data_IF_893076917072
#
_entry.id   IF_893076917072
#
_cell.length_a   1.000
_cell.length_b   1.000
_cell.length_c   1.000
_cell.angle_alpha   90.00
_cell.angle_beta   90.00
_cell.angle_gamma   90.00
#
_symmetry.space_group_name_H-M   'P 1'
#
loop_
_entity.id
_entity.type
_entity.pdbx_description
1 polymer ?
#
# COMPACT_ATOMS: atom_id res chain seq x y z
N UNK A 1 -14.59 -17.66 15.29
CA UNK A 1 -14.49 -17.37 13.72
C UNK A 1 -14.45 -18.76 12.97
N UNK A 2 -14.41 -19.55 11.86
CA UNK A 2 -14.02 -19.73 10.88
C UNK A 2 -12.89 -19.20 10.01
N UNK A 3 -11.41 -19.65 10.00
CA UNK A 3 -11.13 -18.79 8.68
C UNK A 3 -11.63 -18.53 7.10
N UNK A 4 -11.55 -17.56 6.39
CA UNK A 4 -12.04 -17.11 4.87
C UNK A 4 -10.92 -17.99 4.48
N UNK A 5 -11.49 -18.16 3.00
CA UNK A 5 -10.51 -18.59 1.73
C UNK A 5 -9.66 -17.26 1.62
N UNK A 6 -8.39 -17.44 1.65
CA UNK A 6 -7.28 -16.07 1.32
C UNK A 6 -7.51 -15.58 -0.41
N UNK A 7 -8.13 -16.44 -1.39
CA UNK A 7 -8.00 -16.48 -2.24
C UNK A 7 -9.35 -15.82 -2.79
N UNK A 8 -10.65 -16.64 -2.25
CA UNK A 8 -11.60 -15.48 -2.51
C UNK A 8 -11.82 -14.48 -1.86
N UNK A 9 -11.35 -13.77 -0.52
CA UNK A 9 -11.04 -12.55 -0.30
C UNK A 9 -10.20 -11.83 -1.24
N UNK A 10 -8.92 -12.08 -1.87
CA UNK A 10 -7.94 -11.47 -2.56
C UNK A 10 -8.68 -11.05 -3.66
N UNK A 11 -9.84 -12.26 -4.28
CA UNK A 11 -10.42 -12.03 -5.38
C UNK A 11 -11.36 -10.44 -5.26
N UNK A 12 -11.93 -11.09 -4.26
CA UNK A 12 -13.10 -10.02 -3.98
C UNK A 12 -12.22 -8.17 -3.39
N UNK A 13 -11.12 -8.38 -3.11
CA UNK A 13 -10.66 -7.03 -2.43
C UNK A 13 -10.39 -6.57 -3.91
N UNK A 14 -9.67 -6.93 -5.25
CA UNK A 14 -9.24 -6.61 -6.43
C UNK A 14 -10.31 -6.36 -6.94
N UNK A 15 -11.63 -6.82 -7.46
CA UNK A 15 -12.87 -6.61 -7.84
C UNK A 15 -13.12 -5.47 -7.26
N UNK A 16 -13.01 -5.10 -6.25
CA UNK A 16 -13.39 -4.12 -4.97
C UNK A 16 -12.57 -2.52 -5.47
N UNK A 17 -11.29 -2.82 -6.34
CA UNK A 17 -9.78 -1.82 -6.70
C UNK A 17 -9.21 -1.48 -5.28
N UNK A 18 -9.47 -2.82 -4.20
CA UNK A 18 -8.56 -2.55 -2.74
C UNK A 18 -7.34 -3.07 -3.11
N UNK A 19 -6.03 -2.67 -3.33
CA UNK A 19 -4.66 -2.23 -2.92
C UNK A 19 -4.42 -3.54 -1.60
N UNK A 20 -3.94 -4.28 -1.96
CA UNK A 20 -3.35 -5.29 -0.70
C UNK A 20 -1.95 -5.76 -0.53
N UNK A 21 -1.55 -5.53 0.43
CA UNK A 21 -0.09 -5.23 0.47
C UNK A 21 0.96 -6.41 1.20
N UNK A 22 1.76 -6.70 1.17
CA UNK A 22 2.17 -7.65 1.42
C UNK A 22 2.93 -8.21 3.17
N UNK A 23 2.69 -6.82 3.76
CA UNK A 23 2.67 -6.93 5.07
C UNK A 23 2.65 -5.39 5.45
N UNK A 24 2.71 -5.23 6.57
CA UNK A 24 2.54 -3.79 7.60
C UNK A 24 3.22 -2.53 6.65
N UNK A 25 4.24 -3.26 6.60
CA UNK A 25 5.63 -2.13 5.97
C UNK A 25 5.13 -1.54 4.64
N UNK A 26 5.09 -2.61 3.71
CA UNK A 26 4.25 -2.19 2.09
C UNK A 26 2.81 -1.15 2.48
N UNK A 27 2.14 -1.79 3.61
CA UNK A 27 1.25 -1.08 3.28
C UNK A 27 1.43 0.41 4.23
N UNK A 28 2.09 0.94 4.56
CA UNK A 28 2.26 1.76 5.48
C UNK A 28 2.73 3.18 3.91
N UNK A 29 4.10 2.36 3.43
CA UNK A 29 4.82 2.79 2.21
C UNK A 29 3.66 3.14 1.29
N UNK A 30 2.19 2.10 0.60
CA UNK A 30 1.66 2.56 -0.22
C UNK A 30 0.80 4.05 0.53
N UNK A 31 0.20 3.89 1.45
CA UNK A 31 -0.57 4.61 2.33
C UNK A 31 0.26 6.08 2.33
N UNK A 32 1.18 6.29 2.21
CA UNK A 32 2.23 7.16 1.96
C UNK A 32 2.21 8.03 0.98
N UNK A 33 1.87 7.13 -0.33
CA UNK A 33 2.13 7.63 -1.86
C UNK A 33 0.58 7.83 -1.56
N UNK A 34 -0.27 7.02 -1.89
CA UNK A 34 -2.03 7.23 -1.81
C UNK A 34 -2.28 8.64 -1.03
N UNK A 35 -1.78 9.09 0.33
CA UNK A 35 -1.70 9.97 0.72
C UNK A 35 -1.48 11.43 0.22
N UNK A 36 -0.28 11.35 -0.31
CA UNK A 36 0.20 13.12 -0.50
C UNK A 36 -0.01 12.88 -2.02
N UNK A 37 0.11 11.61 -2.75
CA UNK A 37 -0.36 11.75 -4.41
C UNK A 37 -1.55 11.32 -5.33
N UNK A 38 -2.45 10.34 -4.09
CA UNK A 38 -3.55 9.94 -4.50
C UNK A 38 -2.69 8.67 -5.50
N UNK A 39 -3.68 7.78 -6.12
CA UNK A 39 -3.16 6.72 -7.13
C UNK A 39 -2.47 7.68 -7.93
N UNK A 40 -1.21 6.46 -8.28
CA UNK A 40 -0.09 6.84 -9.30
C UNK A 40 -0.75 6.25 -11.01
N UNK A 41 -0.51 6.82 -12.03
CA UNK A 41 -1.15 6.33 -13.00
C UNK A 41 -0.45 5.46 -13.84
N UNK A 42 0.63 5.38 -13.51
CA UNK A 42 1.63 4.30 -13.81
C UNK A 42 3.25 4.44 -13.26
N UNK A 43 4.04 3.25 -13.69
CA UNK A 43 5.35 3.07 -12.61
C UNK A 43 6.40 3.11 -13.62
N UNK A 44 6.50 3.88 -14.56
CA UNK A 44 7.76 4.83 -15.29
C UNK A 44 8.54 5.70 -14.08
N UNK A 45 9.50 5.33 -13.21
CA UNK A 45 10.26 6.31 -12.08
C UNK A 45 11.58 6.85 -12.51
N UNK A 46 11.86 7.78 -12.71
CA UNK A 46 13.19 8.40 -12.66
C UNK A 46 13.35 8.08 -11.10
N UNK A 47 15.01 7.91 -10.99
CA UNK A 47 15.94 7.82 -9.86
C UNK A 47 17.30 8.50 -9.77
N UNK A 48 17.27 9.47 -8.57
CA UNK A 48 18.68 10.07 -8.31
C UNK A 48 19.28 9.66 -7.55
N UNK A 49 20.27 9.09 -7.17
CA UNK A 49 21.31 8.35 -6.31
C UNK A 49 22.87 9.15 -6.21
N UNK A 50 22.81 9.24 -4.75
CA UNK A 50 24.64 9.42 -4.69
C UNK A 50 25.73 9.02 -4.96
N UNK A 51 25.33 7.55 -5.06
CA UNK A 51 26.42 6.73 -5.86
C UNK A 51 26.32 5.61 -6.22
N UNK A 52 26.87 5.39 -7.09
CA UNK A 52 26.90 3.84 -8.35
C UNK A 52 25.99 3.28 -7.68
N UNK A 53 26.87 2.51 -6.62
CA UNK A 53 26.42 1.45 -5.31
C UNK A 53 24.70 1.50 -5.59
N UNK A 54 24.51 2.67 -4.75
CA UNK A 54 22.63 3.06 -4.81
C UNK A 54 22.09 2.77 -6.10
N UNK A 55 22.56 3.05 -7.50
CA UNK A 55 21.85 3.14 -8.69
C UNK A 55 21.99 2.05 -8.89
N UNK A 56 23.07 0.86 -8.58
CA UNK A 56 22.56 -0.23 -9.53
C UNK A 56 21.76 -1.42 -8.58
N UNK A 57 21.93 -1.17 -7.19
CA UNK A 57 20.82 -1.77 -6.54
C UNK A 57 19.68 -1.59 -6.53
N UNK A 58 19.32 -0.37 -6.66
CA UNK A 58 17.42 0.54 -6.79
C UNK A 58 17.39 -0.51 -8.40
N UNK A 59 18.25 -0.36 -9.34
CA UNK A 59 18.13 -1.17 -10.49
C UNK A 59 17.90 -2.51 -10.49
N UNK A 60 18.16 -3.04 -9.91
CA UNK A 60 18.70 -4.81 -9.30
C UNK A 60 16.94 -4.99 -8.54
N UNK A 61 16.77 -4.29 -8.05
CA UNK A 61 15.55 -4.70 -6.93
C UNK A 61 14.08 -3.91 -8.00
N UNK A 62 14.16 -3.06 -8.94
CA UNK A 62 12.97 -2.65 -9.72
C UNK A 62 12.46 -4.00 -10.11
N UNK A 63 13.86 -5.00 -10.79
CA UNK A 63 13.92 -5.87 -11.95
C UNK A 63 13.53 -7.39 -10.95
N UNK A 64 13.56 -7.33 -9.52
CA UNK A 64 13.53 -8.22 -9.10
C UNK A 64 11.71 -8.62 -8.63
N UNK A 65 11.08 -10.25 -8.73
CA UNK A 65 10.11 -10.72 -8.58
C UNK A 65 9.50 -9.98 -7.40
N UNK A 66 8.06 -9.52 -7.08
CA UNK A 66 7.47 -9.40 -5.72
C UNK A 66 7.78 -8.31 -5.20
N UNK A 67 8.92 -7.40 -6.09
CA UNK A 67 9.45 -6.20 -5.33
C UNK A 67 8.96 -4.95 -6.40
N UNK A 68 9.62 -5.03 -7.36
CA UNK A 68 9.39 -4.29 -8.87
C UNK A 68 9.01 -4.51 -9.87
N UNK A 69 9.01 -6.12 -10.08
CA UNK A 69 9.04 -6.76 -11.09
C UNK A 69 7.77 -7.93 -10.78
N UNK A 70 6.82 -7.88 -11.96
CA UNK A 70 5.25 -8.64 -11.42
C UNK A 70 5.51 -9.78 -10.68
N UNK A 71 5.05 -9.88 -9.48
CA UNK A 71 5.11 -10.50 -8.51
C UNK A 71 3.59 -10.12 -8.05
N UNK A 72 2.96 -11.16 -7.50
CA UNK A 72 1.70 -10.74 -7.02
C UNK A 72 0.59 -9.71 -6.99
N UNK A 73 0.94 -8.66 -6.88
CA UNK A 73 -0.14 -7.10 -6.86
C UNK A 73 0.18 -6.04 -7.20
N UNK A 74 1.54 -5.69 -7.93
CA UNK A 74 1.37 -4.59 -8.29
C UNK A 74 1.67 -4.11 -9.87
N UNK A 75 1.97 -3.13 -10.09
CA UNK A 75 2.61 -2.70 -11.62
C UNK A 75 4.08 -2.75 -11.54
N UNK A 76 4.65 -3.52 -12.56
CA UNK A 76 5.88 -3.82 -13.40
C UNK A 76 6.62 -2.19 -13.19
N UNK A 77 7.08 -1.78 -12.57
CA UNK A 77 8.27 -0.37 -12.33
C UNK A 77 9.36 -0.66 -13.72
N UNK A 78 9.20 0.38 -13.94
CA UNK A 78 9.81 0.55 -15.13
C UNK A 78 10.83 1.89 -15.40
N UNK A 79 12.17 1.58 -16.14
CA UNK A 79 12.91 2.79 -16.03
C UNK A 79 13.25 3.64 -17.43
N UNK A 80 12.53 4.50 -18.13
CA UNK A 80 12.13 4.86 -19.42
C UNK A 80 13.47 5.31 -19.32
N UNK A 81 13.98 5.55 -21.21
CA UNK A 81 15.35 6.37 -21.31
C UNK A 81 14.83 7.77 -21.18
N UNK A 82 15.85 8.45 -20.92
CA UNK A 82 16.24 9.60 -20.45
C UNK A 82 16.14 10.45 -22.15
N UNK A 83 14.95 11.57 -21.95
CA UNK A 83 14.65 12.52 -23.60
C UNK A 83 15.90 13.28 -23.91
N UNK A 84 16.54 13.06 -24.94
CA UNK A 84 18.00 13.73 -25.91
C UNK A 84 17.83 14.97 -25.18
N UNK A 85 16.77 16.31 -25.02
CA UNK A 85 16.67 17.33 -24.52
C UNK A 85 17.17 17.52 -22.71
N UNK A 86 16.41 16.83 -22.25
CA UNK A 86 17.02 16.23 -20.58
C UNK A 86 18.29 15.37 -20.33
N UNK A 87 18.57 14.98 -21.01
CA UNK A 87 20.09 14.07 -21.23
C UNK A 87 21.39 15.55 -21.66
N UNK A 88 20.76 16.65 -22.55
CA UNK A 88 21.35 17.36 -22.54
C UNK A 88 21.70 18.01 -21.64
N UNK A 89 20.34 18.70 -20.89
CA UNK A 89 20.22 19.79 -19.73
C UNK A 89 21.61 18.93 -18.24
N UNK A 90 21.31 17.62 -18.21
CA UNK A 90 22.05 16.79 -17.20
C UNK A 90 23.53 17.26 -17.63
N UNK A 91 23.60 16.79 -19.02
CA UNK A 91 25.60 16.91 -19.21
C UNK A 91 25.45 18.55 -18.80
N UNK A 92 25.15 19.56 -19.40
CA UNK A 92 25.41 21.04 -19.17
C UNK A 92 25.76 21.17 -17.72
N UNK A 93 24.93 20.98 -16.81
CA UNK A 93 25.03 20.99 -15.08
C UNK A 93 26.17 19.79 -14.37
N UNK A 94 26.06 18.21 -14.96
CA UNK A 94 26.70 17.55 -14.50
C UNK A 94 28.24 17.14 -14.99
N UNK A 95 28.63 17.99 -15.96
CA UNK A 95 30.18 17.59 -16.63
C UNK A 95 29.89 16.18 -17.03
N UNK A 96 31.15 16.13 -17.41
CA UNK A 96 31.75 14.72 -18.79
C UNK A 96 31.68 13.71 -17.71
N UNK A 97 32.37 13.93 -16.01
CA UNK A 97 32.61 12.84 -15.38
C UNK A 97 31.37 11.74 -15.36
N UNK A 98 30.18 12.50 -15.36
CA UNK A 98 28.61 11.83 -15.11
C UNK A 98 28.28 10.90 -16.02
N UNK A 99 28.15 9.78 -15.63
CA UNK A 99 27.29 8.82 -16.70
C UNK A 99 25.90 8.82 -16.51
N UNK A 100 25.28 9.76 -17.65
CA UNK A 100 23.96 10.40 -18.08
C UNK A 100 23.26 8.69 -18.29
N UNK A 101 22.36 8.23 -16.89
CA UNK A 101 21.53 6.88 -17.21
C UNK A 101 20.19 6.98 -16.44
N UNK A 102 19.90 6.34 -16.29
CA UNK A 102 18.25 6.28 -15.61
C UNK A 102 18.04 4.70 -15.17
N UNK A 103 18.70 4.42 -13.56
CA UNK A 103 19.12 5.67 -12.47
C UNK A 103 20.30 6.22 -12.36
N UNK A 104 19.63 7.52 -12.03
CA UNK A 104 20.93 8.39 -12.06
C UNK A 104 22.38 8.44 -10.92
N UNK A 105 22.94 8.41 -10.95
CA UNK A 105 24.82 8.34 -10.45
C UNK A 105 24.83 9.97 -10.15
N UNK A 106 24.27 10.69 -9.60
CA UNK A 106 24.81 12.04 -9.98
C UNK A 106 26.01 13.05 -9.61
N UNK A 107 26.44 11.54 -8.49
CA UNK A 107 28.06 11.66 -7.47
C UNK A 107 27.11 13.13 -6.64
N UNK A 108 28.34 13.25 -5.86
CA UNK A 108 27.85 14.53 -4.66
C UNK A 108 28.99 15.78 -5.28
N UNK A 109 29.69 16.04 -6.47
CA UNK A 109 30.04 17.09 -6.86
C UNK A 109 28.83 18.28 -6.91
N UNK A 110 27.84 18.31 -7.06
CA UNK A 110 26.64 19.32 -6.69
C UNK A 110 26.13 19.29 -5.55
N UNK A 111 26.59 18.59 -4.19
CA UNK A 111 25.81 18.95 -3.22
C UNK A 111 26.22 19.91 -2.19
N UNK A 112 25.15 20.44 -2.37
CA UNK A 112 24.68 21.87 -0.89
C UNK A 112 24.51 22.86 -2.13
N UNK A 113 24.88 23.05 -3.38
CA UNK A 113 24.18 23.39 -4.49
C UNK A 113 23.31 23.23 -5.07
N UNK A 114 22.12 24.39 -4.41
CA UNK A 114 20.61 23.98 -4.12
C UNK A 114 20.29 24.18 -5.63
N UNK A 115 20.80 25.17 -6.09
CA UNK A 115 20.21 25.02 -7.78
C UNK A 115 20.78 24.58 -8.94
N UNK A 116 21.65 23.98 -8.35
CA UNK A 116 22.30 22.82 -9.58
C UNK A 116 21.69 21.34 -9.17
N UNK A 117 21.42 20.99 -7.91
CA UNK A 117 20.51 20.09 -7.73
C UNK A 117 19.57 20.27 -8.18
N UNK A 118 18.51 21.36 -8.03
CA UNK A 118 17.54 21.15 -8.54
C UNK A 118 16.94 21.15 -9.87
N UNK A 119 18.24 22.10 -10.87
CA UNK A 119 18.14 21.96 -12.46
C UNK A 119 18.56 20.44 -12.41
N UNK A 120 19.32 19.68 -12.06
CA UNK A 120 19.80 18.11 -12.12
C UNK A 120 18.34 17.41 -12.19
N UNK A 121 17.67 17.49 -10.54
CA UNK A 121 16.28 17.02 -10.57
C UNK A 121 15.24 17.31 -11.67
N UNK A 122 15.02 18.72 -11.64
CA UNK A 122 14.18 18.82 -13.15
C UNK A 122 14.21 18.22 -14.10
N UNK A 123 15.81 17.98 -14.24
CA UNK A 123 16.13 17.10 -15.62
C UNK A 123 15.63 15.98 -15.48
N UNK A 124 15.77 15.38 -14.87
CA UNK A 124 14.99 13.74 -14.14
C UNK A 124 13.53 13.70 -13.98
N UNK A 125 12.85 14.68 -14.53
CA UNK A 125 10.94 14.85 -14.22
C UNK A 125 10.59 15.40 -15.20
N UNK A 126 9.44 14.71 -15.63
CA UNK A 126 8.21 15.37 -17.10
C UNK A 126 7.74 14.08 -17.18
N UNK A 127 7.00 14.43 -18.38
CA UNK A 127 5.65 13.65 -18.65
C UNK A 127 6.06 11.77 -18.83
N UNK A 128 7.37 11.87 -19.16
CA UNK A 128 8.67 10.81 -19.69
C UNK A 128 8.20 9.54 -18.36
N UNK A 129 8.17 10.03 -17.22
CA UNK A 129 7.97 9.21 -15.77
C UNK A 129 6.80 9.52 -14.94
N UNK A 130 6.25 8.55 -14.38
CA UNK A 130 4.88 8.77 -13.16
C UNK A 130 5.44 9.62 -12.04
N UNK A 131 6.89 9.08 -11.40
CA UNK A 131 7.27 9.50 -10.40
C UNK A 131 8.95 9.39 -10.37
N UNK A 132 9.13 10.73 -9.49
CA UNK A 132 10.98 10.57 -9.26
C UNK A 132 10.79 10.61 -8.22
N UNK A 133 12.35 10.11 -7.70
CA UNK A 133 12.61 9.54 -6.63
C UNK A 133 14.15 9.77 -6.31
N UNK A 134 13.90 10.74 -5.26
CA UNK A 134 15.81 10.49 -4.36
C UNK A 134 16.00 9.79 -3.48
N UNK A 135 17.08 9.32 -3.77
CA UNK A 135 17.89 8.42 -2.82
C UNK A 135 18.15 8.64 -1.74
N UNK A 136 17.99 9.43 -0.35
CA UNK A 136 18.60 9.86 0.74
C UNK A 136 18.22 9.64 2.27
N UNK A 137 19.53 9.06 2.86
CA UNK A 137 19.45 8.97 4.06
C UNK A 137 20.10 10.21 5.06
N UNK A 138 18.83 10.69 5.96
CA UNK A 138 19.48 11.44 7.03
C UNK A 138 19.96 10.90 8.03
N UNK A 139 21.43 12.15 8.81
CA UNK A 139 21.96 11.80 10.03
C UNK A 139 20.69 11.84 11.16
N UNK A 140 21.20 11.05 11.56
CA UNK A 140 21.01 10.88 13.35
C UNK A 140 21.04 12.49 13.77
N UNK A 141 19.45 13.10 14.07
CA UNK A 141 19.67 14.45 14.92
C UNK A 141 20.77 14.35 16.07
N UNK A 142 20.32 13.22 16.85
CA UNK A 142 21.61 13.22 18.13
C UNK A 142 22.72 12.92 18.26
N UNK A 143 23.44 12.80 16.95
CA UNK A 143 24.65 12.52 16.21
C UNK A 143 25.22 13.64 15.30
N UNK A 144 24.34 14.29 14.62
CA UNK A 144 25.27 14.85 13.35
C UNK A 144 24.01 16.39 12.69
N UNK A 145 24.32 17.36 12.35
CA UNK A 145 23.65 18.41 12.01
C UNK A 145 23.06 17.68 10.68
N UNK A 146 21.61 17.71 9.92
CA UNK A 146 20.94 17.73 8.91
C UNK A 146 21.24 18.69 8.27
N UNK A 147 21.69 19.83 8.33
CA UNK A 147 22.01 20.96 7.77
C UNK A 147 22.81 20.98 6.42
N UNK A 148 23.42 19.71 6.07
CA UNK A 148 23.71 19.85 4.56
C UNK A 148 22.73 18.75 3.83
N UNK A 149 21.86 18.88 4.36
CA UNK A 149 20.76 17.80 3.56
C UNK A 149 20.01 18.87 2.65
N UNK A 150 19.51 20.18 3.74
CA UNK A 150 18.34 20.68 3.60
C UNK A 150 18.42 21.75 2.66
N UNK A 151 19.60 21.95 1.56
CA UNK A 151 19.69 21.72 -0.08
C UNK A 151 18.96 20.60 -0.73
N UNK A 152 19.32 19.69 -0.35
CA UNK A 152 18.10 18.44 -1.53
C UNK A 152 16.90 18.56 -1.10
N UNK A 153 16.28 18.28 -0.30
CA UNK A 153 14.92 18.80 0.17
C UNK A 153 14.47 20.03 -0.52
N UNK A 154 15.41 21.31 -0.35
CA UNK A 154 14.64 22.36 -1.44
C UNK A 154 14.42 22.08 -2.90
N UNK A 155 15.90 21.72 -3.11
CA UNK A 155 15.75 21.25 -4.71
C UNK A 155 14.56 20.19 -5.23
N UNK A 156 14.75 19.10 -4.54
CA UNK A 156 13.25 18.52 -4.88
C UNK A 156 12.44 18.74 -5.18
N UNK A 157 11.83 19.41 -4.34
CA UNK A 157 10.55 20.07 -3.58
C UNK A 157 10.25 21.10 -5.20
N UNK A 158 11.16 22.06 -5.42
CA UNK A 158 11.35 23.13 -6.57
C UNK A 158 11.43 22.50 -7.84
N UNK A 159 11.69 21.34 -8.28
CA UNK A 159 12.13 20.66 -8.75
C UNK A 159 10.63 19.72 -9.36
N UNK A 160 10.00 19.49 -8.33
CA UNK A 160 8.35 18.64 -8.40
C UNK A 160 8.09 19.87 -9.27
N UNK A 161 7.38 21.43 -8.09
CA UNK A 161 7.00 22.31 -8.37
C UNK A 161 6.79 22.29 -9.63
N UNK A 162 8.05 22.59 -10.10
CA UNK A 162 8.78 23.47 -11.59
C UNK A 162 8.02 22.43 -12.77
N UNK A 163 7.86 21.03 -12.45
CA UNK A 163 7.50 20.07 -13.60
C UNK A 163 6.17 19.66 -13.38
N UNK A 164 5.98 19.75 -11.81
CA UNK A 164 4.57 19.10 -12.00
C UNK A 164 4.30 17.59 -11.93
N UNK A 165 6.10 16.67 -11.93
CA UNK A 165 6.37 15.25 -11.17
C UNK A 165 5.93 15.10 -9.47
N UNK A 166 5.18 14.05 -9.78
CA UNK A 166 5.15 12.94 -8.26
C UNK A 166 6.62 12.78 -7.60
N UNK A 167 6.80 13.75 -6.09
CA UNK A 167 8.26 13.79 -5.61
C UNK A 167 8.56 12.67 -5.00
N UNK A 168 9.22 11.64 -4.33
CA UNK A 168 9.63 10.55 -3.55
C UNK A 168 10.95 10.86 -2.98
N UNK A 169 11.07 10.95 -1.69
CA UNK A 169 12.61 10.45 -1.23
C UNK A 169 12.51 9.39 -0.33
N UNK A 170 13.63 8.58 -0.64
CA UNK A 170 13.93 6.78 -0.57
C UNK A 170 15.10 7.13 0.41
N UNK A 171 14.59 6.51 1.37
CA UNK A 171 15.89 6.50 2.46
C UNK A 171 16.02 4.51 2.04
N UNK A 172 17.85 4.77 2.20
CA UNK A 172 18.31 2.61 1.90
C UNK A 172 18.26 1.92 2.90
N UNK A 173 17.85 2.33 4.15
CA UNK A 173 17.28 1.94 5.52
C UNK A 173 16.07 2.59 5.33
N UNK A 174 15.41 1.43 6.67
CA UNK A 174 14.26 2.15 7.22
C UNK A 174 14.19 2.96 7.89
N UNK A 175 15.41 3.22 8.85
CA UNK A 175 15.52 4.33 9.71
C UNK A 175 16.22 5.25 8.98
N UNK A 176 16.80 5.54 7.58
CA UNK A 176 17.02 6.77 6.81
C UNK A 176 16.39 7.77 6.92
N UNK A 177 15.28 7.76 7.01
CA UNK A 177 13.98 8.74 7.36
C UNK A 177 13.56 8.46 8.06
N UNK A 178 13.39 9.15 9.66
CA UNK A 178 12.94 9.47 10.68
C UNK A 178 11.37 10.06 10.49
N UNK A 179 10.37 9.91 11.25
CA UNK A 179 9.21 10.00 11.41
C UNK A 179 8.92 11.66 11.53
N UNK A 180 10.04 12.30 12.14
CA UNK A 180 10.07 13.83 11.87
C UNK A 180 10.42 14.43 10.59
N UNK A 181 11.02 13.73 9.83
CA UNK A 181 11.40 14.19 8.56
C UNK A 181 10.06 13.89 7.73
N UNK A 182 9.72 12.88 8.27
CA UNK A 182 8.71 11.88 7.11
C UNK A 182 7.78 13.24 7.10
N UNK A 183 7.26 13.27 8.18
CA UNK A 183 6.40 14.86 8.70
C UNK A 183 6.35 15.90 7.51
N UNK A 184 7.57 15.88 7.97
CA UNK A 184 8.02 17.46 7.02
C UNK A 184 8.17 17.31 5.33
N UNK A 185 8.35 16.32 5.26
CA UNK A 185 8.21 16.03 3.75
C UNK A 185 7.29 15.35 3.25
N UNK A 186 6.13 15.60 3.53
CA UNK A 186 4.27 15.20 3.78
C UNK A 186 4.25 16.37 3.12
N UNK A 187 4.35 17.40 4.11
CA UNK A 187 4.13 18.58 4.19
C UNK A 187 4.54 19.63 3.25
N UNK A 188 5.38 19.18 2.66
CA UNK A 188 5.84 19.39 0.93
C UNK A 188 5.40 18.75 -0.11
N UNK A 189 4.54 17.84 0.46
CA UNK A 189 4.02 17.34 -1.39
C UNK A 189 5.48 16.67 -1.36
N UNK A 190 6.34 15.89 -0.71
CA UNK A 190 7.11 14.65 -1.15
C UNK A 190 6.77 13.38 -0.47
N UNK A 191 6.59 12.44 -0.82
CA UNK A 191 6.72 11.15 0.08
C UNK A 191 7.73 10.87 0.49
N UNK A 192 7.85 10.47 2.16
CA UNK A 192 9.08 9.97 2.55
C UNK A 192 8.65 8.20 2.34
N UNK A 193 9.73 7.68 1.82
CA UNK A 193 9.86 5.79 1.51
C UNK A 193 11.14 5.40 2.29
N UNK A 194 10.83 4.85 3.23
CA UNK A 194 11.94 3.91 3.74
C UNK A 194 12.42 2.55 3.69
N UNK A 195 13.19 2.76 2.98
CA UNK A 195 13.90 1.51 2.97
C UNK A 195 13.68 0.96 1.38
N UNK A 196 15.06 0.38 0.71
CA UNK A 196 14.42 0.47 -0.92
C UNK A 196 13.28 -0.70 -1.70
N UNK A 197 13.76 -1.79 -0.61
CA UNK A 197 12.42 -3.18 -1.09
C UNK A 197 10.24 -2.60 -0.80
N UNK A 198 10.44 -2.45 0.14
CA UNK A 198 9.25 -1.51 0.64
C UNK A 198 8.85 -0.09 -0.47
N UNK A 199 9.57 0.54 -0.56
CA UNK A 199 9.35 2.29 -1.35
C UNK A 199 9.20 1.50 -2.48
N UNK A 200 9.90 0.63 -2.97
CA UNK A 200 9.72 0.12 -4.41
C UNK A 200 8.68 -0.66 -4.78
N UNK A 201 8.26 -1.64 -4.00
CA UNK A 201 7.09 -2.21 -3.97
C UNK A 201 5.74 -1.81 -3.31
N UNK A 202 5.58 -0.18 -2.57
CA UNK A 202 5.08 0.38 -2.52
C UNK A 202 4.10 1.10 -4.15
N UNK A 203 5.39 2.04 -4.52
CA UNK A 203 4.78 2.57 -6.04
C UNK A 203 4.59 1.50 -6.59
N UNK A 204 5.08 0.17 -6.62
CA UNK A 204 5.00 -1.09 -7.78
C UNK A 204 2.90 -1.12 -7.14
N UNK A 205 2.79 -1.55 -6.49
CA UNK A 205 1.23 -1.35 -4.91
C UNK A 205 0.22 -0.10 -5.59
N UNK A 206 0.76 0.93 -5.35
CA UNK A 206 0.29 2.27 -5.66
C UNK A 206 -0.23 2.72 -7.09
N UNK A 207 0.30 1.77 -7.91
CA UNK A 207 0.51 2.04 -9.67
C UNK A 207 -0.65 1.02 -10.24
N UNK A 208 -1.25 -0.03 -9.37
CA UNK A 208 -2.05 -1.06 -10.07
C UNK A 208 -3.36 -0.11 -10.46
N UNK A 209 -3.65 -0.47 -11.85
CA UNK A 209 -4.77 -0.38 -12.42
C UNK A 209 -5.85 -0.79 -11.75
N UNK A 210 -7.32 -0.13 -11.53
CA UNK A 210 -8.45 -0.15 -11.33
C UNK A 210 -9.23 -0.99 -11.88
N UNK A 211 -9.95 -2.32 -11.77
CA UNK A 211 -10.73 -3.39 -12.53
C UNK A 211 -11.94 -2.64 -12.89
N UNK A 212 -12.57 -1.93 -11.73
CA UNK A 212 -14.08 -1.27 -12.20
C UNK A 212 -14.73 0.03 -11.46
N UNK A 213 -13.76 0.68 -12.23
CA UNK A 213 -14.35 2.15 -12.22
C UNK A 213 -15.76 2.60 -11.53
N UNK A 214 -16.85 1.93 -12.25
CA UNK A 214 -18.15 1.80 -11.22
C UNK A 214 -18.59 1.48 -9.58
N UNK A 215 -17.30 0.79 -9.11
CA UNK A 215 -17.63 0.45 -7.71
C UNK A 215 -17.07 1.35 -6.86
N UNK A 216 -17.59 2.08 -5.66
CA UNK A 216 -17.59 3.18 -5.33
C UNK A 216 -17.88 2.58 -3.99
N UNK A 217 -17.07 2.73 -2.26
CA UNK A 217 -17.98 2.29 -1.40
C UNK A 217 -18.75 3.41 -0.73
N UNK A 218 -19.92 2.86 0.14
CA UNK A 218 -20.22 3.61 0.80
C UNK A 218 -19.92 5.04 1.54
N UNK A 219 -20.39 6.28 1.71
CA UNK A 219 -19.90 7.22 2.70
C UNK A 219 -19.80 6.88 4.03
N UNK A 220 -19.04 6.90 4.63
CA UNK A 220 -18.74 6.50 6.09
C UNK A 220 -19.94 6.89 7.25
N UNK A 221 -20.31 6.55 7.66
CA UNK A 221 -21.05 7.17 8.87
C UNK A 221 -20.64 7.51 9.88
N UNK A 222 -20.89 8.40 10.90
CA UNK A 222 -20.45 9.27 11.88
C UNK A 222 -20.54 7.70 12.89
N UNK A 223 -19.26 7.31 13.73
CA UNK A 223 -19.73 6.13 14.78
C UNK A 223 -20.83 6.48 15.45
N UNK A 224 -21.95 5.37 15.71
CA UNK A 224 -22.70 5.99 16.41
C UNK A 224 -22.59 5.91 18.18
N UNK A 225 -23.45 6.86 18.66
CA UNK A 225 -23.48 7.11 20.35
C UNK A 225 -23.86 5.80 21.10
N UNK A 226 -24.64 5.11 20.73
CA UNK A 226 -25.00 3.73 21.01
C UNK A 226 -24.55 2.71 20.60
N UNK A 227 -23.56 1.51 21.36
CA UNK A 227 -23.79 0.07 20.45
C UNK A 227 -24.24 -0.64 21.13
N UNK A 228 -25.13 -1.48 20.80
CA UNK A 228 -25.77 -2.75 21.00
C UNK A 228 -25.59 -3.83 20.14
N UNK A 229 -24.90 -5.10 21.42
CA UNK A 229 -24.80 -6.34 20.48
C UNK A 229 -25.66 -7.00 20.40
N UNK A 230 -25.63 -6.97 18.84
CA UNK A 230 -27.21 -8.32 18.08
C UNK A 230 -26.33 -9.55 17.84
N UNK A 231 -27.31 -10.98 18.63
CA UNK A 231 -26.93 -12.06 18.18
C UNK A 231 -26.72 -11.89 16.32
N UNK A 232 -26.45 -13.06 16.22
CA UNK A 232 -25.95 -13.34 14.51
C UNK A 232 -27.51 -14.10 14.13
N UNK A 233 -28.59 -14.22 15.15
CA UNK A 233 -29.61 -14.99 13.99
C UNK A 233 -30.75 -13.53 13.83
N UNK A 234 -30.50 -12.79 14.79
CA UNK A 234 -31.29 -11.06 14.56
C UNK A 234 -30.39 -10.11 13.69
N UNK A 235 -29.01 -10.41 13.39
CA UNK A 235 -28.40 -9.37 12.87
C UNK A 235 -28.61 -10.05 11.38
N UNK A 236 -28.72 -11.79 11.07
CA UNK A 236 -28.80 -11.98 9.76
C UNK A 236 -30.03 -11.65 9.35
N UNK A 237 -31.30 -11.71 10.07
CA UNK A 237 -32.32 -11.11 9.61
C UNK A 237 -32.14 -9.57 9.28
N UNK A 238 -31.83 -8.65 9.73
CA UNK A 238 -31.38 -7.62 9.38
C UNK A 238 -30.71 -7.46 8.36
N UNK A 239 -29.94 -7.96 8.00
CA UNK A 239 -29.17 -8.32 6.94
C UNK A 239 -30.16 -8.59 5.65
N UNK A 240 -30.65 -9.50 5.72
CA UNK A 240 -31.66 -10.02 5.02
C UNK A 240 -33.01 -9.48 4.60
N UNK A 241 -32.78 -8.62 5.45
CA UNK A 241 -34.56 -7.51 5.23
C UNK A 241 -33.24 -6.11 4.42
N UNK A 242 -32.21 -5.77 4.44
CA UNK A 242 -31.11 -5.27 3.51
C UNK A 242 -31.40 -5.76 2.27
N UNK A 243 -31.42 -6.65 1.73
CA UNK A 243 -31.57 -7.42 0.53
C UNK A 243 -29.88 -8.57 0.25
N UNK A 244 -29.31 -8.45 1.17
CA UNK A 244 -28.01 -8.99 1.89
C UNK A 244 -28.41 -10.64 1.98
N UNK A 245 -27.77 -11.59 1.10
CA UNK A 245 -27.88 -12.61 1.18
C UNK A 245 -27.06 -13.47 2.33
N UNK A 246 -28.10 -13.92 2.64
CA UNK A 246 -27.53 -14.77 4.71
C UNK A 246 -27.95 -16.45 4.33
N UNK A 247 -27.17 -17.25 4.53
CA UNK A 247 -27.82 -18.43 4.89
C UNK A 247 -28.53 -18.45 6.13
N UNK A 248 -29.62 -19.58 5.02
CA UNK A 248 -31.03 -20.06 6.30
C UNK A 248 -30.38 -20.39 7.52
N UNK A 249 -31.06 -19.97 8.81
CA UNK A 249 -31.04 -20.72 9.28
C UNK A 249 -32.43 -20.36 11.15
N UNK A 250 -32.44 -21.18 12.14
CA UNK A 250 -33.23 -20.88 13.16
C UNK A 250 -32.55 -20.93 14.54
N UNK A 251 -33.04 -20.12 15.16
CA UNK A 251 -32.76 -20.36 16.68
C UNK A 251 -33.65 -21.39 17.38
N UNK A 252 -32.95 -22.26 18.47
CA UNK A 252 -33.56 -23.70 19.32
C UNK A 252 -33.41 -22.92 20.43
N UNK A 253 -34.48 -22.75 21.81
CA UNK A 253 -34.20 -22.73 22.74
C UNK A 253 -33.44 -23.71 23.39
N UNK A 254 -33.54 -25.09 23.44
CA UNK A 254 -33.20 -25.75 23.98
C UNK A 254 -32.39 -27.11 22.88
N UNK A 255 -31.82 -28.25 23.21
CA UNK A 255 -31.64 -29.34 21.96
C UNK A 255 -32.65 -30.12 22.05
N UNK A 256 -33.63 -30.16 22.77
CA UNK A 256 -35.28 -30.76 22.16
C UNK A 256 -35.86 -29.69 21.17
N UNK A 257 -35.63 -28.77 21.06
CA UNK A 257 -36.33 -27.96 19.92
C UNK A 257 -35.36 -28.15 18.58
N UNK A 258 -34.11 -28.76 18.25
CA UNK A 258 -32.85 -28.91 17.56
C UNK A 258 -33.51 -29.45 16.26
N UNK A 259 -33.75 -30.68 16.48
CA UNK A 259 -34.67 -31.11 15.20
C UNK A 259 -35.96 -30.73 14.68
N UNK A 260 -36.41 -30.16 14.86
CA UNK A 260 -38.09 -29.27 14.65
C UNK A 260 -37.48 -27.98 14.16
N UNK A 261 -36.05 -27.31 15.01
CA UNK A 261 -35.71 -26.00 14.28
C UNK A 261 -34.88 -25.92 13.18
N UNK A 262 -34.17 -27.55 12.92
CA UNK A 262 -33.66 -27.79 11.58
C UNK A 262 -34.47 -28.19 10.19
N UNK A 263 -35.78 -28.43 10.76
CA UNK A 263 -36.79 -29.27 9.33
C UNK A 263 -36.59 -27.95 8.29
N UNK A 264 -36.43 -28.40 7.38
CA UNK A 264 -36.07 -27.96 5.70
C UNK A 264 -35.01 -26.53 5.70
N UNK A 265 -33.98 -26.76 6.77
CA UNK A 265 -32.49 -26.65 6.38
C UNK A 265 -32.18 -27.67 5.19
N UNK A 266 -30.92 -26.94 4.47
CA UNK A 266 -30.43 -27.52 3.57
C UNK A 266 -28.83 -28.38 4.63
N UNK A 267 -28.60 -29.54 4.73
CA UNK A 267 -27.64 -30.05 4.88
C UNK A 267 -25.85 -30.08 3.85
N UNK A 268 -25.23 -30.06 4.79
CA UNK A 268 -24.39 -30.12 6.15
C UNK A 268 -24.77 -28.73 6.96
N UNK A 269 -25.41 -29.03 8.07
CA UNK A 269 -25.90 -27.73 9.21
C UNK A 269 -24.83 -27.58 10.01
N UNK A 270 -24.67 -26.38 10.41
CA UNK A 270 -23.74 -25.64 11.68
C UNK A 270 -24.78 -25.70 12.76
N UNK A 271 -24.17 -25.84 14.07
CA UNK A 271 -24.71 -25.56 15.11
C UNK A 271 -24.14 -24.71 15.74
N UNK A 272 -24.42 -23.72 15.88
CA UNK A 272 -24.09 -22.20 16.80
C UNK A 272 -24.79 -22.13 18.47
N UNK A 273 -24.04 -21.91 19.41
CA UNK A 273 -24.35 -21.57 20.35
C UNK A 273 -24.41 -19.73 20.41
N UNK A 274 -25.85 -19.14 21.12
CA UNK A 274 -25.89 -18.14 21.23
C UNK A 274 -25.66 -16.75 22.27
N UNK A 275 -24.99 -16.06 22.85
CA UNK A 275 -25.05 -15.38 23.94
C UNK A 275 -23.41 -15.35 24.09
N UNK A 276 -22.29 -16.31 23.08
CA UNK A 276 -21.10 -15.94 23.56
C UNK A 276 -20.37 -15.02 22.32
N UNK A 277 -19.77 -13.47 22.55
CA UNK A 277 -19.15 -13.30 21.15
C UNK A 277 -18.25 -14.08 21.06
N UNK A 278 -17.30 -14.85 21.66
CA UNK A 278 -16.32 -15.96 20.93
C UNK A 278 -16.63 -17.60 21.46
N UNK A 279 -17.08 -17.98 20.22
CA UNK A 279 -18.02 -18.89 20.34
C UNK A 279 -17.49 -20.31 19.93
N UNK A 280 -16.26 -20.33 19.28
CA UNK A 280 -15.46 -21.04 18.80
C UNK A 280 -14.37 -21.67 20.30
N UNK A 281 -13.98 -21.03 21.15
CA UNK A 281 -13.41 -20.85 21.83
C UNK A 281 -13.92 -21.45 23.20
N UNK A 282 -14.94 -21.41 23.43
CA UNK A 282 -16.24 -22.55 24.84
C UNK A 282 -16.42 -23.39 23.62
N UNK A 283 -16.24 -23.44 22.38
CA UNK A 283 -16.34 -25.02 22.01
C UNK A 283 -17.88 -25.36 21.70
N UNK A 284 -18.80 -24.12 21.50
CA UNK A 284 -19.96 -23.52 21.02
C UNK A 284 -19.86 -23.58 19.27
N UNK A 285 -18.98 -24.34 18.66
CA UNK A 285 -19.33 -24.20 17.31
C UNK A 285 -19.16 -25.64 16.71
N UNK A 286 -20.57 -26.33 15.88
CA UNK A 286 -20.39 -27.88 15.43
C UNK A 286 -20.63 -27.60 14.11
N UNK A 287 -19.82 -28.11 13.39
CA UNK A 287 -19.94 -28.29 12.13
C UNK A 287 -20.54 -29.57 11.08
N UNK A 288 -20.49 -29.48 9.95
CA UNK A 288 -20.85 -30.80 8.96
C UNK A 288 -21.85 -32.07 9.73
N UNK A 289 -22.51 -31.28 10.45
CA UNK A 289 -24.06 -31.81 11.35
C UNK A 289 -24.96 -32.40 9.85
N UNK A 290 -25.72 -33.57 10.28
CA UNK A 290 -26.77 -34.33 9.79
C UNK A 290 -27.60 -33.89 10.93
N UNK A 291 -28.88 -34.07 10.27
CA UNK A 291 -30.33 -33.72 11.60
C UNK A 291 -30.15 -34.67 12.59
N UNK A 292 -29.74 -35.58 12.47
CA UNK A 292 -29.99 -36.97 13.50
C UNK A 292 -28.61 -36.97 14.90
N UNK A 293 -27.46 -35.96 14.40
CA UNK A 293 -26.32 -35.80 15.01
C UNK A 293 -26.84 -34.29 15.73
N UNK A 294 -27.46 -33.81 15.67
CA UNK A 294 -27.54 -32.65 16.43
C UNK A 294 -27.97 -32.56 17.85
N UNK A 295 -28.78 -33.75 18.41
CA UNK A 295 -28.91 -33.60 19.24
C UNK A 295 -27.65 -33.74 20.96
N UNK A 296 -26.88 -34.61 19.82
CA UNK A 296 -25.78 -35.41 20.41
C UNK A 296 -24.53 -34.07 20.64
N UNK A 297 -24.84 -33.19 19.73
CA UNK A 297 -23.70 -32.22 19.34
C UNK A 297 -23.78 -31.20 20.76
N UNK A 298 -25.53 -31.26 20.97
CA UNK A 298 -26.02 -30.07 21.63
C UNK A 298 -25.00 -29.80 23.37
#
# INVERSE_FOLDING_TARGET
ALAGSAAASAAFLAQCGVIEANGPEDMLETLKILHCHGRVDGARLSAMCCSGGEAGLIADLAATPGIGDTGAMGRALSWPHIPASHATDLSAVLGPLVTIANPLDYHTFIWGDEDKMMQTFAAMMGDWVDMSVLVIDFPRADRCSDAAWMPAVAAMRRAGEMTGTRTAMLGTLAEGISDAWAGQLMDQGIVPLCGFEHGLRAISLAARPVPNAGWTPMPAHPAPLHRQLVDEADAKTMLSAAGIAVPAGRKARDSSDLATAAAGLQTPLVLKGLGHAHKSEAGLVRLSLMPDELADAA
#
